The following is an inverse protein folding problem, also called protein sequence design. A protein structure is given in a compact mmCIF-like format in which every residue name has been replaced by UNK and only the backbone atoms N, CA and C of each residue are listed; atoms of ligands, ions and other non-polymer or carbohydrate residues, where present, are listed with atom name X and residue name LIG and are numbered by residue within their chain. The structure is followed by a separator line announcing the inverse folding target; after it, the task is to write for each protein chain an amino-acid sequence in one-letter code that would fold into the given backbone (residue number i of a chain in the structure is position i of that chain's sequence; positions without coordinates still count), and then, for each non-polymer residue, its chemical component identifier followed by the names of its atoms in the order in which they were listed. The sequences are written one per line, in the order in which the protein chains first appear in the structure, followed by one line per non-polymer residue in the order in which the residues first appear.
data_IF_730503141171
#
_entry.id   IF_730503141171
#
_cell.length_a   1.000
_cell.length_b   1.000
_cell.length_c   1.000
_cell.angle_alpha   90.00
_cell.angle_beta   90.00
_cell.angle_gamma   90.00
#
_symmetry.space_group_name_H-M   'P 1'
#
loop_
_entity.id
_entity.type
_entity.pdbx_description
1 polymer ?
#
# COMPACT_ATOMS: atom_id res chain seq x y z
N UNK A 1 6.59 -20.23 22.97
CA UNK A 1 7.82 -20.12 22.05
C UNK A 1 7.99 -18.50 21.70
N UNK A 2 6.77 -18.14 21.28
CA UNK A 2 6.65 -16.78 20.82
C UNK A 2 6.31 -15.66 21.82
N UNK A 3 5.74 -16.20 22.96
CA UNK A 3 6.23 -14.72 23.86
C UNK A 3 7.30 -14.55 24.31
N UNK A 4 8.10 -15.61 24.53
CA UNK A 4 9.22 -15.89 24.82
C UNK A 4 10.61 -14.69 23.80
N UNK A 5 10.16 -15.32 22.76
CA UNK A 5 10.89 -14.53 21.23
C UNK A 5 10.42 -13.23 21.17
N UNK A 6 9.34 -12.77 21.81
CA UNK A 6 9.41 -11.25 21.91
C UNK A 6 9.49 -10.51 22.77
N UNK A 7 9.66 -11.22 24.14
CA UNK A 7 10.80 -10.40 25.20
C UNK A 7 11.29 -9.32 24.80
N UNK A 8 12.61 -9.49 23.81
CA UNK A 8 13.87 -8.35 24.08
C UNK A 8 12.72 -7.16 22.91
N UNK A 9 11.93 -7.63 22.04
CA UNK A 9 10.99 -5.91 21.70
C UNK A 9 10.19 -5.33 22.63
N UNK A 10 9.71 -6.34 23.68
CA UNK A 10 9.04 -5.62 24.64
C UNK A 10 9.90 -4.90 25.48
N UNK A 11 10.93 -5.50 25.52
CA UNK A 11 12.21 -4.97 26.72
C UNK A 11 12.59 -3.18 26.12
N UNK A 12 12.66 -3.15 24.91
CA UNK A 12 13.24 -2.38 24.08
C UNK A 12 11.91 -1.21 24.23
N UNK A 13 10.91 -1.72 24.06
CA UNK A 13 9.70 -0.63 23.55
C UNK A 13 9.41 -0.29 25.05
N UNK A 14 9.30 -0.86 26.15
CA UNK A 14 8.42 -0.33 27.53
C UNK A 14 9.38 -0.35 28.67
N UNK A 15 10.57 -1.02 27.95
CA UNK A 15 12.09 0.12 29.43
C UNK A 15 12.96 0.69 29.00
N UNK A 16 13.75 1.04 28.00
CA UNK A 16 14.38 1.46 26.98
C UNK A 16 13.20 2.46 26.65
N UNK A 17 12.59 2.74 26.37
CA UNK A 17 11.59 3.83 25.93
C UNK A 17 12.05 4.68 24.37
N UNK A 18 13.20 3.37 23.63
CA UNK A 18 12.73 2.70 22.29
C UNK A 18 11.90 3.08 21.61
N UNK A 19 10.61 3.65 21.50
CA UNK A 19 9.36 3.77 21.17
C UNK A 19 9.80 4.22 19.19
N UNK A 20 10.15 4.00 18.44
CA UNK A 20 9.76 4.22 17.17
C UNK A 20 8.75 4.45 16.46
N UNK A 21 7.47 4.53 16.92
CA UNK A 21 6.14 4.60 16.90
C UNK A 21 5.86 6.19 17.55
N UNK A 22 6.50 6.61 18.37
CA UNK A 22 6.83 7.83 18.79
C UNK A 22 7.30 9.27 18.53
N UNK A 23 8.62 8.89 17.61
CA UNK A 23 10.06 9.39 17.02
C UNK A 23 9.79 9.28 15.86
N UNK A 24 9.36 10.42 15.16
CA UNK A 24 9.62 10.65 13.91
C UNK A 24 10.86 10.52 13.13
N UNK A 25 11.54 9.23 12.19
CA UNK A 25 13.13 9.50 12.30
C UNK A 25 13.45 10.66 11.56
N UNK A 26 13.35 11.73 11.23
CA UNK A 26 13.32 12.72 9.96
C UNK A 26 12.28 13.84 10.51
N UNK A 27 11.86 14.35 11.97
CA UNK A 27 10.83 15.58 11.49
C UNK A 27 11.41 15.79 12.74
N UNK A 28 11.83 16.71 13.25
CA UNK A 28 12.43 17.30 14.22
C UNK A 28 11.25 18.42 14.45
N UNK A 29 10.19 18.54 14.43
CA UNK A 29 9.83 19.95 14.66
C UNK A 29 7.97 19.77 14.85
N UNK A 30 7.55 18.39 15.12
CA UNK A 30 6.13 18.01 15.13
C UNK A 30 5.71 17.08 16.74
N UNK A 31 5.46 18.49 17.60
CA UNK A 31 5.18 18.31 18.63
C UNK A 31 3.83 17.58 18.29
N UNK A 32 3.48 16.22 18.15
CA UNK A 32 1.87 15.84 18.61
C UNK A 32 2.07 14.53 19.22
N UNK A 33 1.54 14.29 20.35
CA UNK A 33 1.82 13.21 21.18
C UNK A 33 0.55 12.16 20.54
N UNK A 34 0.06 11.72 19.34
CA UNK A 34 -0.70 10.87 19.16
C UNK A 34 -0.66 10.53 17.30
N UNK A 35 0.77 10.56 16.95
CA UNK A 35 1.46 10.25 15.95
C UNK A 35 0.63 9.15 15.12
N UNK A 36 0.33 8.06 15.73
CA UNK A 36 -0.43 6.87 14.81
C UNK A 36 -1.64 6.82 14.82
N UNK A 37 -2.24 7.51 15.50
CA UNK A 37 -3.76 7.97 15.61
C UNK A 37 -4.01 8.86 14.25
N UNK A 38 -3.43 10.14 14.24
CA UNK A 38 -3.61 10.91 12.87
C UNK A 38 -3.35 10.70 11.83
N UNK A 39 -2.18 9.56 11.24
CA UNK A 39 -1.31 9.03 9.91
C UNK A 39 -2.32 8.06 9.88
N UNK A 40 -3.37 6.95 10.61
CA UNK A 40 -3.90 6.18 10.16
C UNK A 40 -4.86 6.41 8.65
N UNK A 41 -4.96 7.20 8.59
CA UNK A 41 -5.59 7.68 6.98
C UNK A 41 -4.90 7.79 6.40
N UNK A 42 -3.97 8.91 6.62
CA UNK A 42 -2.84 8.75 5.34
C UNK A 42 -2.36 7.77 4.77
N UNK A 43 -1.89 6.92 5.98
CA UNK A 43 -0.98 5.63 6.14
C UNK A 43 -2.29 4.15 4.93
N UNK A 44 -3.51 4.33 5.46
CA UNK A 44 -4.54 3.49 4.70
C UNK A 44 -4.90 3.70 3.50
N UNK A 45 -4.55 5.24 2.71
CA UNK A 45 -4.71 5.45 1.34
C UNK A 45 -3.25 5.19 0.45
N UNK A 46 -2.32 5.39 1.24
CA UNK A 46 -1.21 4.98 0.60
C UNK A 46 -0.77 3.70 0.47
N UNK A 47 -1.13 2.63 1.84
CA UNK A 47 -0.90 1.41 1.58
C UNK A 47 -1.49 0.38 0.24
N UNK A 48 -2.98 0.96 0.26
CA UNK A 48 -3.64 0.22 -0.56
C UNK A 48 -3.47 0.54 -2.16
N UNK A 49 -2.78 1.81 -2.10
CA UNK A 49 -2.39 2.00 -3.79
C UNK A 49 -0.89 1.68 -3.71
N UNK A 50 -0.41 1.16 -3.23
CA UNK A 50 0.81 0.84 -3.11
C UNK A 50 1.01 -0.90 -3.66
N UNK A 51 0.16 -0.84 -2.82
CA UNK A 51 -0.60 -2.54 -2.89
C UNK A 51 -1.19 -2.55 -4.46
N UNK A 52 -2.07 -1.92 -4.79
CA UNK A 52 -3.01 -1.86 -6.15
C UNK A 52 -1.81 -1.83 -6.96
N UNK A 53 -0.36 -0.63 -6.93
CA UNK A 53 0.29 -0.53 -8.00
C UNK A 53 0.77 -2.36 -8.35
N UNK A 54 1.44 -3.18 -7.62
CA UNK A 54 2.00 -4.17 -7.56
C UNK A 54 0.53 -5.32 -8.18
N UNK A 55 -0.75 -5.09 -7.89
CA UNK A 55 -1.53 -5.84 -8.31
C UNK A 55 -2.05 -5.78 -9.87
N UNK A 56 -1.62 -4.28 -10.23
CA UNK A 56 -2.43 -3.44 -11.52
C UNK A 56 -1.57 -4.94 -12.88
N UNK A 57 -0.60 -5.07 -12.87
CA UNK A 57 -0.43 -5.64 -14.31
C UNK A 57 -0.68 -6.74 -14.64
N UNK A 58 -1.25 -7.66 -13.52
CA UNK A 58 -1.81 -8.70 -12.27
C UNK A 58 -2.99 -9.08 -13.01
N UNK A 59 -3.74 -7.82 -12.82
CA UNK A 59 -5.38 -7.52 -12.82
C UNK A 59 -5.91 -7.46 -14.21
N UNK A 60 -4.36 -6.00 -14.60
CA UNK A 60 -4.52 -5.75 -16.30
C UNK A 60 -4.44 -7.28 -17.13
N UNK A 61 -3.71 -7.94 -17.18
CA UNK A 61 -3.99 -9.48 -17.71
C UNK A 61 -4.81 -10.08 -17.89
N UNK A 62 -5.55 -9.83 -16.53
CA UNK A 62 -6.53 -11.19 -15.89
C UNK A 62 -6.00 -12.09 -15.68
N UNK A 63 -4.91 -12.09 -14.99
CA UNK A 63 -4.13 -13.37 -14.72
C UNK A 63 -4.62 -13.46 -12.83
N UNK A 64 -5.14 -12.12 -12.08
CA UNK A 64 -5.86 -12.31 -10.79
C UNK A 64 -7.43 -11.59 -11.93
N UNK A 65 -8.40 -12.87 -11.50
CA UNK A 65 -9.85 -12.77 -11.71
C UNK A 65 -10.44 -12.12 -10.18
N UNK A 66 -11.40 -10.61 -10.46
CA UNK A 66 -11.56 -9.78 -9.52
C UNK A 66 -13.43 -10.70 -9.71
N UNK A 67 -13.30 -11.15 -8.67
CA UNK A 67 -14.90 -11.57 -8.53
C UNK A 67 -15.97 -10.45 -9.17
N UNK A 68 -16.87 -10.10 -9.63
CA UNK A 68 -17.99 -9.61 -10.11
C UNK A 68 -17.69 -8.29 -8.99
N UNK A 69 -17.25 -7.59 -9.62
CA UNK A 69 -17.16 -5.89 -9.76
C UNK A 69 -17.98 -5.18 -8.57
N UNK A 70 -19.20 -5.65 -9.69
CA UNK A 70 -20.65 -5.42 -9.55
C UNK A 70 -21.24 -6.01 -7.75
N UNK A 71 -20.52 -5.70 -6.75
CA UNK A 71 -21.08 -5.91 -5.52
C UNK A 71 -21.69 -4.55 -4.97
N UNK A 72 -22.73 -3.89 -5.34
CA UNK A 72 -23.08 -2.74 -4.72
C UNK A 72 -22.55 -2.41 -3.30
N UNK A 73 -22.46 -3.46 -2.22
CA UNK A 73 -22.09 -3.25 -1.00
C UNK A 73 -20.62 -3.00 -0.39
N UNK A 74 -19.85 -3.53 -1.48
CA UNK A 74 -18.07 -3.29 -2.09
C UNK A 74 -18.18 -1.69 -2.77
N UNK A 75 -18.92 -1.44 -3.52
CA UNK A 75 -18.97 0.05 -3.88
C UNK A 75 -18.90 0.81 -3.07
N UNK A 76 -20.01 0.94 -1.74
CA UNK A 76 -20.97 1.65 -1.35
C UNK A 76 -19.32 1.73 -0.06
N UNK A 77 -19.30 0.22 0.52
CA UNK A 77 -17.77 0.46 1.42
C UNK A 77 -16.85 0.66 1.06
N UNK A 78 -16.15 0.95 -0.12
CA UNK A 78 -14.86 1.58 -0.87
C UNK A 78 -15.29 2.98 -0.32
N UNK A 79 -16.74 3.63 -1.36
CA UNK A 79 -16.79 5.21 -1.08
C UNK A 79 -17.12 5.92 0.32
N UNK A 80 -17.52 5.25 1.00
CA UNK A 80 -17.63 5.68 2.78
C UNK A 80 -15.58 5.60 3.27
N UNK A 81 -15.08 4.11 3.18
CA UNK A 81 -13.74 4.23 3.27
C UNK A 81 -12.74 5.64 2.75
N UNK A 82 -12.90 5.56 1.57
CA UNK A 82 -12.22 6.41 0.65
C UNK A 82 -12.80 8.16 1.11
N UNK A 83 -14.03 8.26 1.19
CA UNK A 83 -14.60 9.94 1.92
C UNK A 83 -14.40 9.39 3.52
N UNK A 84 -14.06 9.03 4.33
CA UNK A 84 -13.57 9.07 5.46
C UNK A 84 -12.04 10.12 5.46
N UNK A 85 -11.40 8.50 4.61
CA UNK A 85 -9.71 9.41 4.60
C UNK A 85 -9.54 10.23 3.81
N UNK A 86 -10.12 10.53 3.00
CA UNK A 86 -10.12 11.95 2.17
C UNK A 86 -9.81 12.92 3.53
N UNK A 87 -11.15 12.88 3.97
CA UNK A 87 -11.58 14.12 5.23
C UNK A 87 -10.34 14.17 6.36
N UNK A 88 -9.75 13.31 6.68
CA UNK A 88 -8.45 13.20 7.58
C UNK A 88 -7.19 13.29 6.98
N UNK A 89 -6.95 13.20 5.33
CA UNK A 89 -5.74 12.99 4.86
C UNK A 89 -4.96 15.07 4.78
N UNK A 90 -3.96 14.41 5.37
CA UNK A 90 -3.20 15.62 5.84
C UNK A 90 -1.47 15.78 5.04
N UNK A 91 -0.98 14.46 4.40
CA UNK A 91 -0.30 13.67 3.89
C UNK A 91 0.68 15.17 2.91
N UNK A 92 1.68 15.46 3.78
CA UNK A 92 2.47 16.35 3.14
C UNK A 92 3.57 15.93 1.72
N UNK A 93 3.67 16.59 0.88
CA UNK A 93 4.39 16.21 -0.50
C UNK A 93 5.63 16.75 -0.07
N UNK A 94 6.43 17.46 1.00
CA UNK A 94 7.15 17.60 1.61
C UNK A 94 7.77 16.03 2.21
N UNK A 95 7.13 15.27 3.00
CA UNK A 95 7.56 13.79 3.33
C UNK A 95 8.16 13.23 1.97
N UNK A 96 9.33 12.62 2.48
CA UNK A 96 10.23 11.26 1.35
C UNK A 96 8.96 9.96 1.50
N UNK A 97 8.44 9.67 0.15
CA UNK A 97 7.77 8.25 0.20
C UNK A 97 6.43 8.97 -0.13
N UNK A 98 5.27 8.25 0.14
CA UNK A 98 3.83 9.38 -0.16
C UNK A 98 3.25 7.74 -1.28
N UNK A 99 4.58 6.75 -2.27
CA UNK A 99 3.97 6.05 -3.53
C UNK A 99 3.72 6.86 -5.10
N UNK A 100 3.64 6.20 -5.41
CA UNK A 100 4.35 6.18 -6.97
C UNK A 100 2.63 7.36 -7.55
N UNK A 101 1.80 6.96 -6.71
CA UNK A 101 0.63 7.29 -7.40
C UNK A 101 -0.03 8.89 -7.04
N UNK A 102 0.34 8.92 -5.59
CA UNK A 102 0.17 10.57 -4.49
C UNK A 102 1.42 11.20 -5.42
N UNK A 103 2.35 10.78 -5.70
CA UNK A 103 3.77 11.75 -6.11
C UNK A 103 3.31 11.83 -8.02
N UNK A 104 2.68 11.23 -8.88
CA UNK A 104 1.85 11.50 -9.87
C UNK A 104 1.09 12.31 -9.91
N UNK A 105 -0.05 12.54 -9.23
CA UNK A 105 -0.89 13.07 -8.89
C UNK A 105 -0.42 14.94 -8.26
N UNK A 106 0.20 14.78 -7.46
CA UNK A 106 0.88 16.14 -7.31
C UNK A 106 2.10 16.47 -8.51
N UNK A 107 2.92 15.74 -8.87
CA UNK A 107 3.82 16.28 -10.34
C UNK A 107 2.61 16.51 -11.46
N UNK A 108 1.42 16.17 -11.36
CA UNK A 108 0.79 16.25 -13.02
C UNK A 108 -0.01 17.24 -13.11
N UNK A 109 -1.04 17.27 -11.17
CA UNK A 109 -2.02 18.44 -11.56
C UNK A 109 -1.86 19.28 -10.20
N UNK A 110 -0.55 18.80 -9.51
CA UNK A 110 -0.48 20.01 -8.71
C UNK A 110 -1.92 19.59 -7.42
N UNK A 111 -2.56 18.43 -6.89
CA UNK A 111 -3.77 18.77 -6.41
C UNK A 111 -3.69 16.69 -6.27
N UNK A 112 -4.43 16.55 -5.26
CA UNK A 112 -4.88 15.20 -4.60
C UNK A 112 -5.73 14.36 -4.83
N UNK A 113 -6.53 14.89 -6.31
CA UNK A 113 -7.73 14.55 -6.50
C UNK A 113 -7.50 13.38 -7.44
N UNK A 114 -6.45 12.88 -8.06
CA UNK A 114 -6.50 11.78 -9.28
C UNK A 114 -5.68 10.81 -8.18
N UNK A 115 -5.29 10.76 -6.97
CA UNK A 115 -4.57 10.28 -6.07
C UNK A 115 -6.07 9.38 -4.90
N UNK A 116 -7.05 10.17 -4.99
CA UNK A 116 -8.13 9.97 -4.39
C UNK A 116 -9.28 9.35 -5.10
N UNK A 117 -9.28 9.48 -5.87
CA UNK A 117 -9.76 8.65 -7.56
C UNK A 117 -8.99 6.47 -7.58
N UNK A 118 -7.46 7.09 -7.28
CA UNK A 118 -7.17 6.03 -7.62
C UNK A 118 -7.20 5.10 -6.05
N UNK A 119 -6.86 5.85 -4.94
CA UNK A 119 -7.19 5.29 -3.93
C UNK A 119 -8.73 4.38 -3.75
N UNK A 120 -9.54 5.01 -4.20
CA UNK A 120 -11.07 4.59 -4.05
C UNK A 120 -11.18 3.19 -5.27
N UNK A 121 -10.30 3.27 -6.20
CA UNK A 121 -10.42 1.99 -7.40
C UNK A 121 -9.57 1.05 -6.17
N UNK A 122 -8.47 1.79 -5.46
CA UNK A 122 -7.79 0.64 -5.02
C UNK A 122 -8.36 -0.45 -4.05
N UNK A 123 -9.08 0.51 -2.76
CA UNK A 123 -9.89 0.16 -1.77
C UNK A 123 -10.68 -1.12 -2.39
N UNK A 124 -11.81 -0.50 -3.76
CA UNK A 124 -12.47 -1.58 -4.55
C UNK A 124 -12.03 -2.50 -4.53
N UNK A 125 -10.59 -2.46 -5.43
CA UNK A 125 -10.44 -4.10 -5.97
C UNK A 125 -10.07 -4.80 -4.57
N UNK A 126 -9.24 -4.08 -3.57
CA UNK A 126 -8.92 -5.15 -2.33
C UNK A 126 -10.39 -5.83 -1.47
N UNK A 127 -11.05 -5.16 -1.14
CA UNK A 127 -12.46 -5.48 -0.82
C UNK A 127 -13.41 -6.72 -1.94
N UNK A 128 -12.60 -6.41 -3.30
CA UNK A 128 -13.30 -7.67 -4.32
C UNK A 128 -12.29 -8.77 -4.50
N UNK A 129 -11.42 -8.75 -4.02
CA UNK A 129 -10.17 -9.92 -3.97
C UNK A 129 -10.54 -10.28 -2.45
N UNK A 130 -11.22 -9.90 -1.18
CA UNK A 130 -11.33 -10.22 -0.27
C UNK A 130 -12.50 -10.37 0.57
N UNK A 131 -13.44 -10.45 -0.79
CA UNK A 131 -15.10 -10.64 -0.53
C UNK A 131 -15.42 -12.42 -0.71
N UNK A 132 -14.43 -13.47 -1.02
CA UNK A 132 -14.36 -14.39 -0.66
C UNK A 132 -13.47 -15.30 -0.07
N UNK A 133 -12.80 -14.43 0.57
CA UNK A 133 -11.94 -15.21 1.99
C UNK A 133 -11.03 -14.17 3.02
N UNK A 134 -11.87 -14.45 3.73
CA UNK A 134 -11.15 -13.50 5.30
C UNK A 134 -10.15 -13.26 5.32
N UNK A 135 -9.22 -14.20 5.19
CA UNK A 135 -7.84 -14.30 5.52
C UNK A 135 -7.25 -13.43 4.25
N UNK A 136 -7.82 -13.11 3.39
CA UNK A 136 -7.05 -11.92 2.58
C UNK A 136 -7.43 -10.82 3.04
N UNK A 137 -8.35 -10.52 3.80
CA UNK A 137 -8.87 -9.07 4.78
C UNK A 137 -7.70 -9.04 5.37
N UNK A 138 -7.57 -9.66 6.19
CA UNK A 138 -6.67 -10.32 7.61
C UNK A 138 -5.25 -9.70 7.38
N UNK A 139 -5.12 -10.42 6.22
CA UNK A 139 -3.83 -9.86 5.21
C UNK A 139 -3.70 -8.65 5.37
N UNK A 140 -4.68 -8.09 4.44
CA UNK A 140 -4.41 -6.47 4.19
C UNK A 140 -4.35 -5.92 5.05
N UNK A 141 -5.05 -5.89 6.47
CA UNK A 141 -5.01 -5.54 7.22
C UNK A 141 -3.75 -5.27 8.54
N UNK A 142 -3.44 -6.95 8.13
CA UNK A 142 -1.70 -6.91 8.54
C UNK A 142 -0.94 -6.02 8.31
N UNK A 143 -0.97 -5.95 6.77
CA UNK A 143 -0.03 -5.61 5.73
C UNK A 143 0.54 -3.24 6.39
N UNK A 144 -1.16 -2.96 6.67
CA UNK A 144 -1.68 -1.65 7.43
C UNK A 144 -1.17 -1.67 8.61
N UNK A 145 -1.10 -2.59 9.07
CA UNK A 145 -0.80 -2.21 10.98
C UNK A 145 0.63 -2.45 10.99
N UNK A 146 1.29 -2.87 9.78
CA UNK A 146 2.82 -3.73 10.23
C UNK A 146 3.56 -2.04 9.88
N UNK A 147 3.40 -1.08 9.36
CA UNK A 147 3.70 -0.03 8.98
C UNK A 147 3.01 1.47 9.76
N UNK A 148 3.40 1.36 10.62
CA UNK A 148 2.58 2.77 11.54
C UNK A 148 3.49 4.58 10.89
N UNK A 149 4.47 3.91 10.86
CA UNK A 149 5.65 4.76 10.34
C UNK A 149 4.42 6.10 9.35
N UNK A 150 5.02 7.79 9.57
CA UNK A 150 4.43 8.50 9.02
C UNK A 150 4.92 8.80 7.52
N UNK A 151 5.87 8.19 7.05
CA UNK A 151 6.56 7.98 5.67
C UNK A 151 6.49 6.51 4.91
N UNK A 152 5.44 6.32 4.28
CA UNK A 152 5.54 4.89 3.35
C UNK A 152 6.49 4.57 2.12
N UNK A 153 7.32 4.12 2.17
CA UNK A 153 7.80 3.76 1.18
C UNK A 153 7.46 2.26 -0.01
N UNK A 154 7.63 2.25 -1.07
CA UNK A 154 7.43 1.31 -2.02
C UNK A 154 8.53 0.14 -1.34
N UNK A 155 9.72 0.48 -1.56
CA UNK A 155 10.68 -0.19 -0.80
C UNK A 155 10.33 -1.40 0.35
N UNK A 156 9.37 -0.96 1.57
CA UNK A 156 9.24 -1.91 2.59
C UNK A 156 8.19 -2.93 1.99
N UNK A 157 7.87 -2.92 0.79
CA UNK A 157 6.34 -3.72 0.17
C UNK A 157 7.38 -4.75 -1.03
N UNK A 158 8.08 -4.18 -1.60
CA UNK A 158 9.31 -4.94 -2.69
C UNK A 158 10.44 -5.63 -2.19
N UNK A 159 10.71 -7.16 -2.11
CA UNK A 159 9.27 -7.89 -3.46
C UNK A 159 8.79 -8.85 -2.02
N UNK A 160 8.29 -8.47 -1.19
CA UNK A 160 7.82 -9.06 -0.07
C UNK A 160 6.55 -9.20 -0.54
N UNK A 161 5.68 -8.13 -1.20
CA UNK A 161 3.91 -8.43 -1.32
C UNK A 161 4.13 -9.31 -2.34
N UNK A 162 5.15 -9.16 -3.44
CA UNK A 162 4.78 -10.67 -4.47
C UNK A 162 4.84 -11.69 -4.23
N UNK A 163 6.29 -11.72 -2.94
CA UNK A 163 6.15 -13.24 -2.60
C UNK A 163 4.89 -13.55 -1.38
N UNK A 164 4.27 -12.59 -0.61
CA UNK A 164 2.70 -12.67 -0.22
C UNK A 164 1.60 -13.02 -1.44
N UNK A 165 1.83 -12.59 -2.50
CA UNK A 165 0.97 -12.44 -3.25
C UNK A 165 0.47 -14.01 -4.45
N UNK A 166 1.51 -14.87 -4.39
CA UNK A 166 1.64 -16.02 -4.62
C UNK A 166 1.54 -17.29 -3.50
N UNK A 167 1.87 -16.76 -2.66
CA UNK A 167 2.23 -17.27 -1.45
C UNK A 167 0.80 -17.83 -0.40
N UNK A 168 0.24 -16.73 0.02
CA UNK A 168 -0.15 -16.68 1.31
C UNK A 168 -1.78 -16.22 0.83
N UNK A 169 -1.84 -15.26 -0.08
CA UNK A 169 -3.02 -14.80 -0.90
C UNK A 169 -3.98 -15.46 -1.53
N UNK A 170 -5.07 -16.19 -1.50
CA UNK A 170 -5.53 -17.14 -2.28
C UNK A 170 -6.75 -16.41 -3.03
N UNK A 171 -6.14 -15.69 -3.71
CA UNK A 171 -6.84 -15.21 -5.58
C UNK A 171 -7.31 -16.62 -6.44
N UNK A 172 -8.28 -16.02 -7.49
CA UNK A 172 -8.66 -17.26 -8.52
C UNK A 172 -7.21 -16.58 -9.52
N UNK A 173 -6.26 -17.84 -9.31
CA UNK A 173 -5.07 -17.06 -10.44
C UNK A 173 -5.61 -18.10 -11.79
N UNK A 174 -5.20 -17.70 -12.91
CA UNK A 174 -5.42 -17.94 -14.20
C UNK A 174 -3.98 -18.32 -15.05
N UNK A 175 -3.30 -19.61 -14.42
CA UNK A 175 -2.23 -19.64 -15.18
C UNK A 175 -1.62 -20.40 -16.30
N UNK A 176 -3.22 -20.35 -16.63
CA UNK A 176 -3.21 -19.99 -18.43
C UNK A 176 -2.64 -18.78 -18.91
N UNK A 177 -2.93 -17.50 -18.57
CA UNK A 177 -2.65 -16.21 -19.03
C UNK A 177 -1.15 -15.88 -18.24
N UNK A 178 -1.00 -16.31 -17.53
CA UNK A 178 0.28 -15.90 -16.27
C UNK A 178 1.54 -16.98 -17.98
N UNK A 179 1.50 -18.36 -18.07
CA UNK A 179 2.33 -18.71 -18.70
C UNK A 179 1.99 -18.25 -20.49
N UNK A 180 1.70 -17.35 -21.02
CA UNK A 180 1.69 -16.79 -21.99
C UNK A 180 2.21 -15.39 -22.12
N UNK A 181 4.03 -15.95 -22.66
CA UNK A 181 5.05 -15.71 -23.45
C UNK A 181 4.76 -14.16 -23.15
N UNK A 182 4.04 -13.35 -24.05
CA UNK A 182 3.84 -11.68 -23.60
C UNK A 182 3.04 -11.58 -22.47
N UNK A 183 2.46 -12.00 -21.34
CA UNK A 183 1.82 -11.47 -20.67
C UNK A 183 2.87 -11.28 -19.49
N UNK A 184 4.21 -12.45 -19.68
CA UNK A 184 5.35 -12.39 -18.71
C UNK A 184 6.24 -11.34 -18.88
N UNK A 185 6.34 -11.47 -20.39
CA UNK A 185 7.13 -9.90 -20.80
C UNK A 185 6.48 -8.68 -20.74
N UNK A 186 4.89 -8.42 -21.07
CA UNK A 186 4.63 -7.11 -20.01
C UNK A 186 5.13 -6.84 -18.96
N UNK A 187 4.40 -8.00 -17.69
CA UNK A 187 4.72 -7.33 -16.45
C UNK A 187 6.30 -7.38 -16.33
N UNK A 188 6.97 -8.07 -16.68
CA UNK A 188 8.43 -8.10 -16.45
C UNK A 188 9.23 -6.48 -17.32
N UNK A 189 8.16 -6.07 -18.03
CA UNK A 189 8.87 -4.73 -18.67
C UNK A 189 8.14 -3.41 -17.72
N UNK A 190 6.97 -3.92 -17.09
CA UNK A 190 6.09 -2.93 -16.37
C UNK A 190 7.04 -2.47 -15.33
N UNK A 191 7.38 -3.53 -14.95
CA UNK A 191 8.81 -3.49 -13.66
C UNK A 191 10.13 -3.11 -13.76
N UNK A 192 10.35 -3.34 -14.90
CA UNK A 192 11.39 -2.83 -15.16
C UNK A 192 11.69 -1.29 -15.36
N UNK A 193 10.33 -1.08 -16.50
CA UNK A 193 10.42 0.61 -16.46
C UNK A 193 10.28 1.04 -15.21
N UNK A 194 9.17 1.17 -14.30
CA UNK A 194 9.41 1.49 -12.76
C UNK A 194 10.94 1.47 -11.89
N UNK A 195 11.40 0.79 -12.69
CA UNK A 195 12.73 0.69 -11.58
C UNK A 195 13.95 1.19 -12.55
N UNK A 196 13.72 1.22 -13.74
CA UNK A 196 14.47 2.87 -14.29
C UNK A 196 13.86 4.15 -14.23
N UNK A 197 12.82 4.62 -14.05
CA UNK A 197 12.17 5.92 -13.65
C UNK A 197 12.74 5.95 -12.27
N UNK A 198 12.20 5.41 -11.07
CA UNK A 198 13.03 5.39 -10.02
C UNK A 198 14.36 6.13 -9.54
N UNK A 199 15.13 4.87 -10.62
CA UNK A 199 16.73 5.50 -10.40
C UNK A 199 17.14 6.41 -11.26
N UNK A 200 16.33 6.92 -12.52
CA UNK A 200 16.72 8.45 -13.21
C UNK A 200 16.23 9.49 -11.95
N UNK A 201 15.14 9.54 -11.20
CA UNK A 201 14.60 10.13 -10.01
C UNK A 201 16.11 10.48 -9.47
N UNK A 202 16.39 9.81 -9.17
CA UNK A 202 17.40 9.94 -8.29
C UNK A 202 18.98 10.68 -8.49
N UNK A 203 19.02 10.24 -9.90
CA UNK A 203 20.59 11.01 -10.80
C UNK A 203 19.95 12.51 -10.71
N UNK A 204 18.49 12.89 -11.06
CA UNK A 204 18.51 14.24 -11.63
C UNK A 204 18.26 15.06 -10.52
N UNK A 205 17.82 14.67 -9.57
CA UNK A 205 17.97 15.66 -8.44
C UNK A 205 16.47 16.18 -7.98
N UNK A 206 15.48 15.63 -8.90
CA UNK A 206 14.42 16.07 -9.17
C UNK A 206 13.34 15.95 -8.09
#
# INVERSE_FOLDING_TARGET
LNIILSLPAIYYVFILDINFLNKPAAVSSIENNNIFFNNIFNNLLLIVTIIYFYLLPFIFFNIIKLNKVNNINNIILSLIITAVSVFFFDYQYSYTGGGIFYKASIFLFQNNILFFIISFISILVMLNLSSNNFNNLFLIFLLFISNPQITVYHKYYDPFLIILFFTIFKFNLDLKNLNKNKNFTYIFLFFFIFLIINNIKHIWKI
#
